data_IF_931511856090
#
_entry.id   IF_931511856090
#
_cell.length_a   1.000
_cell.length_b   1.000
_cell.length_c   1.000
_cell.angle_alpha   90.00
_cell.angle_beta   90.00
_cell.angle_gamma   90.00
#
_symmetry.space_group_name_H-M   'P 1'
#
loop_
_entity.id
_entity.type
_entity.pdbx_description
1 polymer ?
#
# COMPACT_ATOMS: atom_id res chain seq x y z
N UNK A 1 -43.65 15.17 -37.17
CA UNK A 1 -42.57 16.13 -37.70
C UNK A 1 -41.88 16.02 -36.37
N UNK A 2 -40.86 15.61 -36.30
CA UNK A 2 -39.79 15.71 -35.19
C UNK A 2 -40.04 15.62 -33.51
N UNK A 3 -39.65 14.48 -33.15
CA UNK A 3 -39.29 14.30 -32.16
C UNK A 3 -37.54 15.13 -31.79
N UNK A 4 -37.63 15.42 -30.68
CA UNK A 4 -36.29 15.99 -30.07
C UNK A 4 -35.61 14.82 -29.59
N UNK A 5 -34.83 14.41 -30.19
CA UNK A 5 -33.67 13.47 -29.86
C UNK A 5 -32.75 14.54 -29.26
N UNK A 6 -32.70 14.65 -27.81
CA UNK A 6 -31.67 14.76 -26.41
C UNK A 6 -30.51 13.97 -27.01
N UNK A 7 -29.86 14.20 -27.76
CA UNK A 7 -28.01 13.80 -27.63
C UNK A 7 -27.56 13.89 -26.39
N UNK A 8 -27.92 12.90 -25.27
CA UNK A 8 -26.77 12.64 -24.36
C UNK A 8 -25.33 13.14 -24.72
N UNK A 9 -24.62 13.45 -25.26
CA UNK A 9 -23.05 13.67 -25.20
C UNK A 9 -22.43 13.34 -23.83
N UNK A 10 -21.91 11.99 -24.07
CA UNK A 10 -21.36 11.70 -23.18
C UNK A 10 -19.85 13.00 -22.56
N UNK A 11 -19.93 13.70 -21.19
CA UNK A 11 -19.14 14.73 -20.91
C UNK A 11 -17.66 14.44 -21.26
N UNK A 12 -16.63 15.30 -21.73
CA UNK A 12 -15.47 14.54 -21.95
C UNK A 12 -14.84 14.47 -20.65
N UNK A 13 -14.29 12.96 -20.68
CA UNK A 13 -13.64 12.52 -19.40
C UNK A 13 -12.10 12.97 -20.49
N UNK A 14 -12.00 13.96 -19.67
CA UNK A 14 -10.37 14.99 -19.74
C UNK A 14 -8.77 14.05 -19.53
N UNK A 15 -9.33 12.44 -19.16
CA UNK A 15 -8.29 11.83 -18.70
C UNK A 15 -8.58 10.97 -19.25
N UNK A 16 -7.99 10.40 -20.36
CA UNK A 16 -8.24 8.84 -20.71
C UNK A 16 -7.41 8.34 -20.23
N UNK A 17 -7.49 7.42 -19.42
CA UNK A 17 -6.78 6.58 -18.70
C UNK A 17 -6.58 4.99 -20.12
N UNK A 18 -5.23 4.64 -19.81
CA UNK A 18 -4.86 3.74 -21.26
C UNK A 18 -4.89 2.47 -19.98
N UNK A 19 -6.22 1.69 -20.02
CA UNK A 19 -6.53 0.34 -19.65
C UNK A 19 -5.77 -0.88 -20.05
N UNK A 20 -5.20 -0.48 -21.21
CA UNK A 20 -4.00 -1.74 -21.52
C UNK A 20 -2.71 -1.61 -21.04
N UNK A 21 -2.59 -1.05 -19.81
CA UNK A 21 -1.44 -0.91 -18.71
C UNK A 21 -1.17 -2.20 -18.17
N UNK A 22 -0.29 -3.12 -17.97
CA UNK A 22 -0.90 -4.18 -17.51
C UNK A 22 -1.19 -3.91 -15.63
N UNK A 23 -0.63 -3.45 -15.51
CA UNK A 23 -1.01 -2.86 -13.79
C UNK A 23 -2.69 -2.64 -13.60
N UNK A 24 -3.21 -2.07 -14.72
CA UNK A 24 -4.39 -2.10 -14.71
C UNK A 24 -5.15 -2.93 -15.07
N UNK A 25 -4.51 -3.76 -16.19
CA UNK A 25 -5.49 -4.52 -16.86
C UNK A 25 -5.64 -6.12 -15.91
N UNK A 26 -4.62 -6.22 -14.87
CA UNK A 26 -4.54 -7.22 -13.97
C UNK A 26 -5.75 -6.81 -12.85
N UNK A 27 -5.61 -5.57 -12.23
CA UNK A 27 -6.65 -4.57 -11.21
C UNK A 27 -7.67 -5.01 -11.77
N UNK A 28 -8.53 -4.70 -12.99
CA UNK A 28 -9.64 -4.29 -13.84
C UNK A 28 -10.03 -6.14 -14.28
N UNK A 29 -9.13 -6.87 -14.17
CA UNK A 29 -9.45 -8.38 -14.35
C UNK A 29 -9.27 -9.59 -13.12
N UNK A 30 -9.53 -8.90 -12.00
CA UNK A 30 -9.70 -9.58 -10.61
C UNK A 30 -8.40 -10.44 -10.25
N UNK A 31 -7.32 -10.01 -11.17
CA UNK A 31 -5.74 -11.08 -10.77
C UNK A 31 -5.26 -10.78 -9.24
N UNK A 32 -4.14 -11.27 -8.84
CA UNK A 32 -3.73 -10.67 -7.71
C UNK A 32 -2.61 -9.87 -8.13
N UNK A 33 -2.81 -8.78 -7.16
CA UNK A 33 -2.95 -7.68 -6.84
C UNK A 33 -1.15 -7.15 -6.36
N UNK A 34 -1.03 -8.23 -5.64
CA UNK A 34 0.35 -8.16 -4.21
C UNK A 34 2.01 -7.84 -5.60
N UNK A 35 1.78 -8.50 -6.62
CA UNK A 35 3.06 -8.34 -7.41
C UNK A 35 2.91 -6.65 -7.84
N UNK A 36 2.00 -6.20 -8.25
CA UNK A 36 2.26 -4.64 -8.65
C UNK A 36 1.71 -3.55 -7.40
N UNK A 37 1.41 -4.07 -6.34
CA UNK A 37 0.76 -3.21 -5.10
C UNK A 37 1.51 -3.49 -3.69
N UNK A 38 1.78 -4.56 -3.57
CA UNK A 38 2.17 -4.81 -2.56
C UNK A 38 1.18 -5.60 -1.51
N UNK A 39 -0.21 -5.03 -1.66
CA UNK A 39 -1.51 -5.53 -0.86
C UNK A 39 -2.41 -6.27 -1.98
N UNK A 40 -3.44 -7.34 -1.13
CA UNK A 40 -4.08 -8.18 -1.19
C UNK A 40 -5.21 -7.97 -1.71
N UNK A 41 -6.02 -8.60 -2.47
CA UNK A 41 -7.08 -7.67 -3.26
C UNK A 41 -8.46 -7.93 -2.34
N UNK A 42 -8.16 -7.68 -1.20
CA UNK A 42 -9.21 -7.82 -0.14
C UNK A 42 -8.61 -6.32 0.54
N UNK A 43 -7.69 -5.96 1.37
CA UNK A 43 -6.50 -5.13 1.86
C UNK A 43 -6.97 -3.93 1.11
N UNK A 44 -6.99 -4.10 -0.33
CA UNK A 44 -7.16 -2.83 -1.61
C UNK A 44 -8.42 -2.48 -1.41
N UNK A 45 -9.34 -3.74 -1.38
CA UNK A 45 -10.81 -3.11 -1.40
C UNK A 45 -11.56 -2.40 -0.33
N UNK A 46 -10.91 -2.66 1.23
CA UNK A 46 -11.31 -1.80 1.88
C UNK A 46 -10.05 -0.36 2.48
N UNK A 47 -9.27 -0.50 1.66
CA UNK A 47 -8.58 0.96 1.38
C UNK A 47 -9.26 1.83 0.24
N UNK A 48 -9.53 1.21 -0.49
CA UNK A 48 -10.39 2.03 -1.58
C UNK A 48 -11.81 2.52 -1.26
N UNK A 49 -12.53 1.77 -0.31
CA UNK A 49 -13.98 2.34 0.03
C UNK A 49 -13.26 3.16 1.42
N UNK A 50 -12.37 2.94 2.38
CA UNK A 50 -11.96 4.32 3.45
C UNK A 50 -11.29 5.43 2.39
N UNK A 51 -11.12 5.79 1.27
CA UNK A 51 -10.63 6.52 0.48
C UNK A 51 -11.25 6.54 -0.46
N UNK A 52 -12.75 6.37 -0.95
CA UNK A 52 -13.70 7.40 -1.73
C UNK A 52 -14.86 6.51 -2.31
N UNK A 53 -16.36 7.65 -1.84
CA UNK A 53 -17.47 7.13 -2.32
C UNK A 53 -17.46 8.43 -3.35
N UNK A 54 -16.89 9.14 -3.60
CA UNK A 54 -17.20 10.51 -4.02
C UNK A 54 -16.32 11.81 -4.98
N UNK A 55 -15.66 11.14 -5.96
CA UNK A 55 -14.82 12.23 -6.81
C UNK A 55 -15.10 11.85 -7.81
N UNK A 56 -16.17 12.71 -8.05
CA UNK A 56 -16.88 13.04 -9.86
C UNK A 56 -15.59 13.65 -10.80
N UNK A 57 -14.58 14.10 -10.61
CA UNK A 57 -13.74 14.72 -11.42
C UNK A 57 -12.14 14.55 -11.40
N UNK A 58 -11.33 14.21 -12.33
CA UNK A 58 -10.03 13.54 -12.07
C UNK A 58 -10.00 12.59 -12.66
N UNK A 59 -9.13 11.77 -12.10
CA UNK A 59 -8.89 10.82 -12.61
C UNK A 59 -9.63 9.31 -11.83
N UNK A 60 -10.58 9.91 -11.07
CA UNK A 60 -10.94 8.74 -10.36
C UNK A 60 -10.51 8.28 -8.89
N UNK A 61 -11.09 8.41 -7.86
CA UNK A 61 -10.98 7.65 -6.40
C UNK A 61 -9.57 6.14 -6.56
N UNK A 62 -10.57 5.67 -7.84
CA UNK A 62 -9.79 4.14 -7.39
C UNK A 62 -8.57 4.28 -8.11
N UNK A 63 -8.43 5.17 -9.41
CA UNK A 63 -7.09 5.48 -10.33
C UNK A 63 -6.24 6.02 -9.36
N UNK A 64 -6.96 7.17 -8.76
CA UNK A 64 -5.57 7.72 -8.22
C UNK A 64 -4.88 7.11 -6.72
N UNK A 65 -5.99 6.53 -6.04
CA UNK A 65 -5.33 4.64 -5.10
C UNK A 65 -4.68 4.46 -5.32
N UNK A 66 -4.90 3.37 -7.17
CA UNK A 66 -3.43 2.53 -7.69
C UNK A 66 -2.38 3.15 -7.96
N UNK A 67 -2.52 4.46 -8.39
CA UNK A 67 -1.33 5.11 -8.52
C UNK A 67 -0.94 5.66 -7.51
N UNK A 68 -1.13 5.56 -6.39
CA UNK A 68 -0.72 6.39 -5.51
C UNK A 68 0.15 4.45 -4.56
N UNK A 69 -0.64 3.65 -4.31
CA UNK A 69 -0.07 2.44 -4.50
C UNK A 69 1.07 1.86 -4.57
N UNK A 70 1.52 2.06 -6.13
CA UNK A 70 2.03 1.41 -7.69
C UNK A 70 3.49 2.64 -6.62
N UNK A 71 2.86 3.88 -6.51
CA UNK A 71 4.12 4.35 -5.86
C UNK A 71 5.02 4.13 -5.07
N UNK A 72 4.22 3.93 -3.53
CA UNK A 72 4.54 3.33 -2.77
C UNK A 72 5.72 1.99 -2.91
N UNK A 73 4.50 0.70 -3.51
CA UNK A 73 5.40 -0.59 -4.42
C UNK A 73 6.96 -0.06 -4.91
N UNK A 74 6.67 1.05 -5.97
CA UNK A 74 7.78 1.08 -6.33
C UNK A 74 9.21 2.10 -6.11
N UNK A 75 9.25 2.25 -5.13
CA UNK A 75 10.14 3.18 -4.03
C UNK A 75 10.18 4.46 -4.05
N UNK A 76 8.39 5.03 -4.01
CA UNK A 76 8.50 6.89 -4.02
C UNK A 76 8.54 7.33 -5.61
N UNK A 77 8.98 6.57 -6.81
CA UNK A 77 9.52 6.80 -8.08
C UNK A 77 8.24 7.76 -8.57
N UNK A 78 8.38 8.55 -8.62
CA UNK A 78 6.93 9.86 -9.51
C UNK A 78 7.59 9.51 -10.78
N UNK A 79 8.74 8.80 -11.76
CA UNK A 79 8.97 8.80 -13.17
C UNK A 79 9.15 7.32 -13.24
N UNK A 80 9.00 6.22 -12.57
CA UNK A 80 8.61 4.91 -12.76
C UNK A 80 7.01 4.83 -12.77
N UNK A 81 6.12 5.60 -11.75
CA UNK A 81 4.66 5.73 -12.26
C UNK A 81 4.27 6.78 -13.15
N UNK A 82 5.19 7.85 -13.79
CA UNK A 82 4.66 8.75 -15.13
C UNK A 82 4.94 7.28 -16.10
N UNK A 83 6.15 6.57 -16.28
CA UNK A 83 6.03 5.43 -17.53
C UNK A 83 5.02 4.78 -17.35
N UNK A 84 4.29 4.03 -16.11
CA UNK A 84 3.55 3.04 -16.93
C UNK A 84 2.50 3.54 -16.81
N UNK A 85 1.77 4.27 -15.95
CA UNK A 85 0.59 4.72 -16.05
C UNK A 85 0.24 6.16 -17.16
N UNK A 86 1.12 6.16 -17.80
CA UNK A 86 1.10 7.52 -19.32
C UNK A 86 0.79 8.64 -18.55
N UNK A 87 1.26 9.15 -17.37
CA UNK A 87 0.58 10.27 -16.61
C UNK A 87 1.71 11.28 -16.80
N UNK A 88 1.62 12.40 -17.09
CA UNK A 88 2.71 13.28 -16.32
C UNK A 88 3.27 13.42 -15.01
N UNK A 89 4.54 13.53 -14.80
CA UNK A 89 4.94 13.35 -13.45
C UNK A 89 4.91 14.50 -12.72
N UNK A 90 4.16 15.95 -12.87
CA UNK A 90 3.22 16.59 -12.30
C UNK A 90 1.91 16.23 -11.76
N UNK A 91 1.18 15.58 -12.68
CA UNK A 91 0.12 15.19 -12.67
C UNK A 91 -0.05 13.69 -11.91
N UNK A 92 1.07 12.92 -11.81
CA UNK A 92 1.71 11.64 -10.34
C UNK A 92 1.66 12.36 -9.35
N UNK A 93 3.07 13.72 -9.03
CA UNK A 93 3.03 14.33 -8.11
C UNK A 93 1.59 14.49 -7.17
N UNK A 94 0.97 15.32 -8.40
CA UNK A 94 -0.44 15.81 -7.23
C UNK A 94 -1.25 14.92 -6.45
N UNK A 95 -1.70 13.71 -7.80
CA UNK A 95 -1.98 12.81 -7.18
C UNK A 95 -1.76 12.16 -5.85
N UNK A 96 -0.62 11.68 -5.87
CA UNK A 96 0.19 11.04 -4.45
C UNK A 96 0.18 11.96 -3.33
N UNK A 97 0.64 13.33 -3.04
CA UNK A 97 0.47 14.14 -2.27
C UNK A 97 -0.91 14.32 -2.19
N UNK A 98 -1.88 14.39 -2.49
CA UNK A 98 -3.30 14.42 -2.47
C UNK A 98 -3.78 13.42 -1.65
N UNK A 99 -3.60 12.02 -2.30
CA UNK A 99 -3.97 10.47 -1.68
C UNK A 99 -3.08 10.29 -0.56
N UNK A 100 -1.91 10.42 -0.05
CA UNK A 100 -1.16 11.01 1.26
C UNK A 100 -2.07 11.74 2.21
N UNK A 101 -2.29 12.60 1.79
CA UNK A 101 -3.15 13.59 3.19
C UNK A 101 -4.11 12.97 3.54
N UNK A 102 -5.12 12.11 2.30
CA UNK A 102 -6.14 11.13 2.44
C UNK A 102 -5.92 10.22 3.80
N UNK A 103 -4.71 9.49 3.52
CA UNK A 103 -4.33 8.31 3.91
C UNK A 103 -3.72 8.60 5.76
N UNK A 104 -3.17 10.09 5.25
CA UNK A 104 -2.87 10.12 6.77
C UNK A 104 -3.89 10.78 7.91
N UNK A 105 -5.25 11.51 7.24
CA UNK A 105 -6.32 11.40 7.82
C UNK A 105 -7.26 10.27 8.33
N UNK A 106 -7.42 8.98 7.49
CA UNK A 106 -7.73 7.97 8.21
C UNK A 106 -6.83 6.82 9.10
N UNK A 107 -5.90 7.29 9.19
CA UNK A 107 -4.76 6.58 10.23
C UNK A 107 -5.55 6.06 11.32
N UNK A 108 -6.17 6.91 11.61
CA UNK A 108 -6.77 7.05 13.45
C UNK A 108 -7.98 5.74 13.13
N UNK A 109 -8.63 5.17 12.17
CA UNK A 109 -9.43 4.12 12.00
C UNK A 109 -8.72 3.37 11.48
N UNK A 110 -7.92 2.96 11.21
CA UNK A 110 -7.20 1.68 10.62
C UNK A 110 -6.04 1.58 11.55
N UNK A 111 -5.13 2.35 12.33
CA UNK A 111 -3.88 2.41 13.30
C UNK A 111 -4.22 2.51 14.49
N UNK A 112 -4.56 1.20 15.23
CA UNK A 112 -4.31 1.11 16.52
C UNK A 112 -3.41 1.28 17.35
N UNK A 113 -3.08 2.34 18.17
CA UNK A 113 -1.62 2.57 19.40
C UNK A 113 -2.48 2.57 20.68
N UNK A 114 -1.61 1.49 21.56
CA UNK A 114 -2.15 1.05 22.95
C UNK A 114 -1.92 2.84 23.39
N UNK A 115 -3.29 2.83 24.01
CA UNK A 115 -3.63 4.03 24.95
C UNK A 115 -3.29 3.97 26.35
N UNK A 116 -3.20 2.95 26.82
CA UNK A 116 -3.60 2.55 28.40
C UNK A 116 -1.95 1.33 28.18
N UNK A 117 -1.54 1.52 29.90
CA UNK A 117 -0.59 0.80 30.03
C UNK A 117 -0.88 -0.41 30.18
N UNK A 118 -2.08 -0.88 30.39
CA UNK A 118 -2.68 -2.49 29.88
C UNK A 118 -2.64 -2.93 28.78
N UNK A 119 -2.85 -1.91 27.97
CA UNK A 119 -2.87 -1.68 26.28
C UNK A 119 -1.29 -2.70 25.74
N UNK A 120 -0.39 -1.40 26.02
CA UNK A 120 0.60 -1.76 25.65
C UNK A 120 1.62 -2.74 26.67
N UNK A 121 1.06 -3.46 27.60
CA UNK A 121 1.23 -5.07 28.25
C UNK A 121 0.64 -6.12 27.46
N UNK A 122 -0.69 -5.67 26.99
CA UNK A 122 -1.33 -6.38 26.26
C UNK A 122 -0.37 -6.83 24.85
N UNK A 123 -0.53 -5.92 24.08
CA UNK A 123 0.40 -5.82 22.56
C UNK A 123 1.98 -5.95 23.17
N UNK A 124 3.00 -5.83 23.79
CA UNK A 124 4.02 -6.21 24.04
C UNK A 124 3.83 -7.53 24.43
N UNK A 125 3.42 -8.50 24.97
CA UNK A 125 2.85 -9.57 25.44
C UNK A 125 2.59 -10.83 24.44
N UNK A 126 2.01 -10.08 23.30
CA UNK A 126 1.22 -10.74 21.84
C UNK A 126 2.65 -10.75 21.43
N UNK A 127 3.26 -9.62 21.00
CA UNK A 127 5.02 -9.42 20.30
C UNK A 127 5.50 -10.89 20.85
N UNK A 128 5.66 -10.68 22.27
CA UNK A 128 6.99 -11.85 22.87
C UNK A 128 6.55 -13.26 22.55
N UNK A 129 5.06 -13.89 22.71
CA UNK A 129 4.45 -14.52 22.49
C UNK A 129 4.67 -15.43 20.59
N UNK A 130 4.46 -14.22 20.20
CA UNK A 130 4.69 -15.05 18.50
C UNK A 130 5.75 -14.83 18.31
N UNK A 131 6.98 -13.56 18.38
CA UNK A 131 8.74 -14.07 18.21
C UNK A 131 8.97 -15.58 19.07
N UNK A 132 8.27 -15.78 20.51
CA UNK A 132 8.99 -16.96 21.30
C UNK A 132 10.18 -16.20 21.89
N UNK A 133 10.10 -15.21 21.81
CA UNK A 133 11.43 -14.42 22.72
C UNK A 133 11.14 -12.98 23.81
N UNK A 134 11.83 -12.67 24.62
CA UNK A 134 11.29 -12.25 25.86
C UNK A 134 12.19 -10.86 25.28
N UNK A 135 12.79 -10.50 24.41
CA UNK A 135 13.54 -9.21 23.42
C UNK A 135 11.93 -8.38 23.36
N UNK A 136 11.65 -9.04 22.72
CA UNK A 136 9.89 -8.40 22.24
C UNK A 136 9.00 -7.94 23.01
N UNK A 137 9.15 -7.87 24.64
CA UNK A 137 8.40 -7.79 25.45
C UNK A 137 8.18 -5.90 25.67
N UNK A 138 8.53 -5.07 25.04
CA UNK A 138 9.47 -3.64 24.56
C UNK A 138 8.39 -3.30 23.44
N UNK A 139 8.23 -4.48 22.78
CA UNK A 139 7.54 -4.17 21.39
C UNK A 139 6.03 -3.69 21.33
N UNK A 140 6.04 -2.07 21.01
CA UNK A 140 4.64 -1.61 21.01
C UNK A 140 4.51 -2.09 19.32
N UNK A 141 4.79 -2.03 18.71
CA UNK A 141 4.27 -2.22 17.17
C UNK A 141 5.91 -2.67 16.00
N UNK A 142 5.51 -2.92 14.82
CA UNK A 142 6.36 -3.15 13.99
C UNK A 142 6.07 -2.72 12.59
N UNK A 143 6.83 -1.81 12.02
CA UNK A 143 7.01 -0.89 11.15
C UNK A 143 7.90 -1.88 10.26
N UNK A 144 7.03 -2.85 8.93
CA UNK A 144 7.71 -3.37 7.79
C UNK A 144 8.08 -2.41 6.82
N UNK A 145 9.23 -2.15 6.61
CA UNK A 145 9.60 -1.51 5.20
C UNK A 145 10.00 -2.76 4.21
N UNK A 146 8.91 -2.90 3.33
CA UNK A 146 9.98 -4.02 2.40
C UNK A 146 10.40 -3.68 0.96
N UNK A 147 11.46 -3.76 1.29
CA UNK A 147 13.16 -3.49 0.75
C UNK A 147 12.44 -4.74 -0.70
N UNK A 148 12.43 -4.67 -1.76
CA UNK A 148 12.83 -5.70 -2.66
C UNK A 148 14.35 -6.80 -1.86
N UNK A 149 14.09 -7.40 -1.71
CA UNK A 149 15.51 -8.52 -1.69
C UNK A 149 15.18 -9.27 -3.22
N UNK A 150 15.49 -8.27 -4.22
CA UNK A 150 16.26 -8.86 -5.21
C UNK A 150 16.92 -10.50 -5.43
N UNK A 151 16.29 -11.14 -4.49
CA UNK A 151 16.86 -12.55 -4.62
C UNK A 151 15.61 -13.69 -3.95
N UNK A 152 15.16 -13.89 -5.16
CA UNK A 152 14.23 -15.44 -5.33
C UNK A 152 13.91 -15.74 -6.63
N UNK A 153 15.19 -16.64 -7.15
CA UNK A 153 15.12 -17.10 -8.10
C UNK A 153 15.99 -17.80 -7.73
N UNK A 154 16.21 -19.04 -7.42
CA UNK A 154 16.35 -20.80 -7.59
C UNK A 154 17.68 -20.80 -6.18
N UNK A 155 16.24 -22.67 -5.72
CA UNK A 155 16.75 -23.23 -4.77
C UNK A 155 17.73 -24.41 -5.69
N UNK A 156 18.49 -24.46 -4.92
CA UNK A 156 18.32 -26.39 -5.09
C UNK A 156 18.98 -26.14 -3.40
N UNK A 157 18.63 -27.71 -2.67
CA UNK A 157 19.00 -28.68 -0.84
C UNK A 157 19.63 -28.45 -0.39
N UNK A 158 20.20 -28.85 0.76
CA UNK A 158 20.53 -28.33 1.87
C UNK A 158 22.16 -28.81 2.07
N UNK A 159 23.09 -28.12 2.53
CA UNK A 159 24.22 -28.52 3.48
C UNK A 159 24.10 -28.03 5.00
N UNK A 160 24.43 -29.13 5.08
CA UNK A 160 23.81 -29.22 7.07
C UNK A 160 25.45 -28.91 7.59
N UNK A 161 25.20 -27.91 8.02
CA UNK A 161 26.36 -26.82 8.36
C UNK A 161 25.44 -25.80 9.10
N UNK A 162 24.79 -25.83 10.35
CA UNK A 162 24.36 -24.51 11.28
C UNK A 162 25.19 -22.91 10.89
N UNK A 163 24.62 -22.19 10.39
CA UNK A 163 25.35 -20.89 10.17
C UNK A 163 25.68 -20.51 11.97
N UNK A 164 26.78 -19.35 11.84
CA UNK A 164 26.79 -18.89 13.01
C UNK A 164 26.03 -17.83 13.55
N UNK A 165 25.54 -17.99 15.06
CA UNK A 165 24.54 -17.06 15.59
C UNK A 165 25.23 -15.62 15.26
N UNK A 166 24.71 -14.88 14.10
CA UNK A 166 25.34 -13.42 13.92
C UNK A 166 23.30 -13.20 14.14
N UNK A 167 23.30 -11.49 15.26
CA UNK A 167 22.26 -10.97 15.49
C UNK A 167 20.72 -10.94 13.97
N UNK A 168 19.76 -11.57 14.12
CA UNK A 168 18.89 -11.01 12.82
C UNK A 168 18.83 -9.46 13.06
N UNK A 169 19.08 -9.09 11.82
CA UNK A 169 18.29 -7.79 11.53
C UNK A 169 17.12 -7.41 11.99
N UNK A 170 17.18 -6.83 12.98
CA UNK A 170 15.98 -6.71 13.95
C UNK A 170 15.30 -5.14 12.75
N UNK A 171 14.27 -5.39 12.05
CA UNK A 171 13.50 -4.39 11.92
C UNK A 171 12.98 -3.98 12.79
N UNK A 172 13.37 -2.27 12.52
CA UNK A 172 13.19 -1.51 13.87
C UNK A 172 11.93 -1.73 15.13
N UNK A 173 11.67 -2.35 15.44
CA UNK A 173 10.84 -2.29 16.80
C UNK A 173 10.70 -1.31 17.25
N UNK A 174 9.86 -0.07 17.15
CA UNK A 174 9.84 1.18 18.53
C UNK A 174 9.32 0.72 19.33
N UNK A 175 11.01 0.92 20.14
CA UNK A 175 10.84 1.28 21.38
C UNK A 175 10.34 2.10 21.82
N UNK A 176 9.03 2.83 22.47
CA UNK A 176 8.38 3.80 22.87
C UNK A 176 9.54 4.19 24.46
N UNK A 177 9.77 5.24 24.28
CA UNK A 177 10.90 5.65 25.51
C UNK A 177 9.39 6.01 27.04
N UNK A 178 9.63 4.98 27.54
CA UNK A 178 8.69 5.55 28.92
C UNK A 178 9.80 6.81 29.81
N UNK A 179 9.52 7.67 29.79
CA UNK A 179 10.12 8.06 31.25
C UNK A 179 9.21 7.36 32.25
#
# INVERSE_FOLDING_TARGET
>A
MRRSTEHFLPRPLYCRVNLSVPVLDRFFNDQDTRPDFRLSRESLNVLLDLLGQDRRHGWGATIETLVFLFWLASGASCRVVSRVFGMPRSTVHRIVHRVTEEVVAIRHQVIHLPRTAEDLEAVSRGFAGLARHRAFRKAAGAIDGCHPDEDVMALPQPDPRPPPLGPPLLNLAVACPLE
#
